data_IF_600354202035
#
_entry.id   IF_600354202035
#
_cell.length_a   1.000
_cell.length_b   1.000
_cell.length_c   1.000
_cell.angle_alpha   90.00
_cell.angle_beta   90.00
_cell.angle_gamma   90.00
#
_symmetry.space_group_name_H-M   'P 1'
#
loop_
_entity.id
_entity.type
_entity.pdbx_description
1 polymer ?
#
# COMPACT_ATOMS: atom_id res chain seq x y z
N UNK A 1 -7.89 -15.82 17.15
CA UNK A 1 -8.20 -14.56 16.97
C UNK A 1 -10.06 -15.13 16.95
N UNK A 2 -10.68 -14.53 17.37
CA UNK A 2 -12.80 -14.99 16.93
C UNK A 2 -13.08 -15.04 16.33
N UNK A 3 -12.68 -13.81 15.38
CA UNK A 3 -13.11 -14.27 13.84
C UNK A 3 -12.54 -15.41 13.18
N UNK A 4 -11.33 -15.68 13.20
CA UNK A 4 -10.86 -17.06 12.59
C UNK A 4 -11.86 -18.60 13.07
N UNK A 5 -11.96 -18.47 14.20
CA UNK A 5 -12.55 -19.33 14.57
C UNK A 5 -14.34 -19.72 14.01
N UNK A 6 -14.39 -18.93 13.08
CA UNK A 6 -15.55 -18.83 12.15
C UNK A 6 -15.51 -19.99 10.89
N UNK A 7 -14.41 -19.97 10.79
CA UNK A 7 -14.00 -20.65 9.29
C UNK A 7 -13.24 -22.11 9.64
N UNK A 8 -13.85 -23.13 9.40
CA UNK A 8 -13.71 -24.67 9.48
C UNK A 8 -12.44 -25.11 8.56
N UNK A 9 -11.26 -24.87 8.82
CA UNK A 9 -9.89 -24.72 8.25
C UNK A 9 -8.96 -25.56 8.48
N UNK A 10 -7.74 -25.81 8.35
CA UNK A 10 -6.58 -26.58 8.87
C UNK A 10 -6.24 -25.70 10.06
N UNK A 11 -5.59 -26.10 10.70
CA UNK A 11 -4.89 -25.06 11.92
C UNK A 11 -3.88 -24.12 11.47
N UNK A 12 -3.28 -25.50 10.30
CA UNK A 12 -1.99 -24.30 9.65
C UNK A 12 -2.68 -23.00 8.99
N UNK A 13 -3.87 -22.91 8.18
CA UNK A 13 -4.18 -21.68 7.72
C UNK A 13 -4.84 -21.20 8.77
N UNK A 14 -5.38 -21.22 9.87
CA UNK A 14 -5.51 -19.80 10.78
C UNK A 14 -4.62 -19.48 11.18
N UNK A 15 -3.43 -20.26 11.76
CA UNK A 15 -1.86 -19.25 12.02
C UNK A 15 -1.72 -18.32 11.19
N UNK A 16 -1.36 -18.85 9.45
CA UNK A 16 -1.22 -18.11 8.52
C UNK A 16 -1.92 -16.83 8.30
N UNK A 17 -3.38 -17.49 8.04
CA UNK A 17 -4.41 -15.76 8.68
C UNK A 17 -3.99 -14.70 9.69
N UNK A 18 -3.79 -15.77 11.08
CA UNK A 18 -3.27 -14.60 11.93
C UNK A 18 -2.42 -14.00 11.88
N UNK A 19 -1.28 -14.59 11.47
CA UNK A 19 0.28 -13.49 11.32
C UNK A 19 0.03 -12.45 10.18
N UNK A 20 -0.56 -13.03 9.00
CA UNK A 20 -1.18 -12.16 8.18
C UNK A 20 -2.37 -11.06 8.01
N UNK A 21 -3.16 -11.43 9.42
CA UNK A 21 -3.68 -10.07 9.12
C UNK A 21 -3.33 -9.10 10.30
N UNK A 22 -2.25 -9.83 11.41
CA UNK A 22 -1.18 -8.14 12.38
C UNK A 22 -0.59 -7.74 11.39
N UNK A 23 -0.02 -8.24 9.93
CA UNK A 23 0.71 -7.27 9.22
C UNK A 23 -0.19 -6.59 8.48
N UNK A 24 -1.57 -6.95 8.46
CA UNK A 24 -2.08 -5.92 8.02
C UNK A 24 -2.40 -4.69 8.62
N UNK A 25 -2.93 -5.04 10.01
CA UNK A 25 -2.89 -4.18 10.49
C UNK A 25 -1.95 -3.07 11.47
N UNK A 26 -0.52 -3.65 11.10
CA UNK A 26 0.29 -2.60 11.27
C UNK A 26 0.80 -1.47 10.38
N UNK A 27 0.48 -2.28 9.04
CA UNK A 27 0.37 -1.39 7.47
C UNK A 27 -0.91 -0.28 7.32
N UNK A 28 -1.92 -0.72 8.22
CA UNK A 28 -2.87 0.23 8.45
C UNK A 28 -2.73 1.90 7.67
N UNK A 29 -1.76 1.80 9.04
CA UNK A 29 -2.02 3.56 8.72
C UNK A 29 -1.06 3.99 8.00
N UNK A 30 0.06 3.53 7.21
CA UNK A 30 0.18 3.78 5.75
C UNK A 30 -0.42 3.85 4.51
N UNK A 31 -1.96 2.94 4.76
CA UNK A 31 -2.83 2.79 3.82
C UNK A 31 -3.80 3.60 4.02
N UNK A 32 -4.08 4.54 5.15
CA UNK A 32 -5.10 5.10 5.57
C UNK A 32 -4.16 6.68 5.49
N UNK A 33 -3.10 6.90 5.15
CA UNK A 33 -2.07 8.28 5.06
C UNK A 33 -2.41 8.16 3.57
N UNK A 34 -1.73 7.00 3.26
CA UNK A 34 -1.85 6.85 1.23
C UNK A 34 -2.88 7.08 0.81
N UNK A 35 -4.27 6.93 1.13
CA UNK A 35 -5.26 7.24 0.89
C UNK A 35 -5.78 8.79 0.89
N UNK A 36 -5.31 9.14 2.07
CA UNK A 36 -5.87 10.78 2.52
C UNK A 36 -4.46 11.78 1.55
N UNK A 37 -3.14 11.42 1.45
CA UNK A 37 -2.56 11.90 0.47
C UNK A 37 -3.03 11.79 -0.98
N UNK A 38 -3.20 10.65 -1.15
CA UNK A 38 -3.37 10.34 -3.08
C UNK A 38 -4.87 10.58 -3.35
N UNK A 39 -5.45 10.08 -2.67
CA UNK A 39 -7.26 10.71 -3.24
C UNK A 39 -7.09 12.05 -2.61
N UNK A 40 -7.46 12.15 -1.15
CA UNK A 40 -7.80 13.36 -0.82
C UNK A 40 -6.91 15.15 -1.14
N UNK A 41 -5.67 14.65 -1.25
CA UNK A 41 -4.69 16.11 -0.95
C UNK A 41 -4.52 16.13 -2.50
N UNK A 42 -3.85 15.17 -3.04
CA UNK A 42 -3.34 15.45 -4.83
C UNK A 42 -4.14 15.26 -5.65
N UNK A 43 -5.26 14.28 -5.75
CA UNK A 43 -6.10 14.51 -6.67
C UNK A 43 -7.09 15.33 -6.66
N UNK A 44 -7.59 16.31 -5.14
CA UNK A 44 -8.03 17.47 -5.05
C UNK A 44 -7.41 18.49 -5.20
N UNK A 45 -6.27 18.60 -5.32
CA UNK A 45 -5.25 19.82 -5.73
C UNK A 45 -5.11 19.59 -7.47
N UNK A 46 -5.47 18.59 -7.99
CA UNK A 46 -5.23 18.60 -9.85
C UNK A 46 -4.31 17.72 -9.95
N UNK A 47 -3.19 17.32 -8.95
CA UNK A 47 -2.10 16.87 -9.16
C UNK A 47 -2.55 15.10 -9.42
N UNK A 48 -3.63 14.88 -10.95
CA UNK A 48 -3.96 13.59 -11.14
C UNK A 48 -2.50 12.45 -11.92
N UNK A 49 -1.77 13.32 -12.08
CA UNK A 49 -0.09 12.56 -13.17
C UNK A 49 0.44 11.88 -11.87
N UNK A 50 0.56 12.65 -10.93
CA UNK A 50 1.62 12.17 -9.85
C UNK A 50 0.59 11.31 -8.82
N UNK A 51 -0.67 11.68 -8.72
CA UNK A 51 -1.56 10.31 -7.97
C UNK A 51 -1.42 9.13 -8.75
N UNK A 52 -1.66 9.20 -10.62
CA UNK A 52 -1.15 8.22 -11.05
C UNK A 52 0.03 7.08 -11.27
N UNK A 53 0.90 7.93 -10.58
CA UNK A 53 2.18 7.67 -10.89
C UNK A 53 2.42 6.26 -9.85
N UNK A 54 1.62 7.15 -8.16
CA UNK A 54 1.74 6.67 -7.29
C UNK A 54 1.04 5.18 -7.25
N UNK A 55 -0.17 5.06 -7.72
CA UNK A 55 -1.10 4.31 -7.49
C UNK A 55 -0.80 3.09 -8.95
N UNK A 56 -0.36 3.42 -10.23
CA UNK A 56 0.45 2.27 -11.14
C UNK A 56 1.31 2.19 -10.96
N UNK A 57 2.83 3.17 -10.79
CA UNK A 57 4.15 2.60 -10.89
C UNK A 57 4.64 1.83 -10.15
N UNK A 58 4.20 2.56 -8.89
CA UNK A 58 4.36 1.84 -7.45
C UNK A 58 4.15 0.30 -7.28
N UNK A 59 3.40 0.19 -7.57
CA UNK A 59 2.23 -1.55 -7.60
C UNK A 59 3.25 -2.44 -8.82
N UNK A 60 3.44 -1.93 -9.47
CA UNK A 60 4.33 -2.62 -10.66
C UNK A 60 5.97 -2.79 -10.48
N UNK A 61 6.25 -1.98 -10.09
CA UNK A 61 7.97 -1.97 -10.10
C UNK A 61 8.60 -2.09 -8.32
N UNK A 62 7.56 -1.93 -7.44
CA UNK A 62 7.73 -2.50 -5.82
C UNK A 62 7.18 -3.46 -5.40
N UNK A 63 5.99 -3.67 -5.25
CA UNK A 63 4.77 -4.68 -5.07
C UNK A 63 5.03 -5.85 -5.35
N UNK A 64 4.51 -5.65 -6.99
CA UNK A 64 4.53 -7.06 -7.97
C UNK A 64 6.14 -7.87 -7.57
N UNK A 65 7.12 -7.19 -8.07
CA UNK A 65 8.38 -7.66 -7.90
C UNK A 65 8.92 -8.06 -6.89
N UNK A 66 8.94 -7.67 -5.85
CA UNK A 66 8.98 -8.17 -4.19
C UNK A 66 8.34 -8.75 -3.92
N UNK A 67 6.81 -9.00 -4.35
CA UNK A 67 6.13 -10.22 -3.92
C UNK A 67 6.54 -11.47 -5.06
N UNK A 68 6.83 -11.09 -6.05
CA UNK A 68 7.40 -12.37 -6.62
C UNK A 68 8.50 -13.45 -6.49
N UNK A 69 9.32 -12.02 -5.84
CA UNK A 69 11.05 -12.30 -5.48
C UNK A 69 10.96 -13.44 -4.46
N UNK A 70 9.73 -12.78 -3.02
CA UNK A 70 9.49 -13.05 -1.93
C UNK A 70 8.85 -15.12 -2.15
N UNK A 71 7.73 -14.92 -3.26
CA UNK A 71 7.33 -15.67 -3.25
C UNK A 71 8.04 -17.29 -4.56
N UNK A 72 8.81 -16.81 -5.37
CA UNK A 72 9.16 -17.59 -6.07
C UNK A 72 10.69 -17.75 -5.96
N UNK A 73 11.83 -17.27 -5.81
CA UNK A 73 12.81 -16.98 -5.49
C UNK A 73 12.94 -17.25 -4.16
N UNK A 74 12.68 -16.96 -2.92
CA UNK A 74 12.84 -16.62 -1.49
C UNK A 74 12.33 -17.98 -1.20
N UNK A 75 10.92 -18.49 -1.73
CA UNK A 75 9.89 -19.63 -0.79
C UNK A 75 9.36 -19.03 0.18
N UNK A 76 9.43 -17.59 0.68
CA UNK A 76 9.42 -17.32 1.65
C UNK A 76 7.46 -17.96 2.12
N UNK A 77 7.48 -17.66 4.02
CA UNK A 77 5.86 -17.98 4.39
C UNK A 77 4.99 -16.96 3.26
N UNK A 78 3.60 -17.25 3.67
CA UNK A 78 2.76 -16.12 3.15
C UNK A 78 2.89 -14.92 3.83
N UNK A 79 3.10 -14.63 5.09
CA UNK A 79 3.16 -14.02 5.89
C UNK A 79 4.30 -12.80 5.66
N UNK A 80 5.36 -12.93 5.16
CA UNK A 80 6.55 -12.55 4.93
C UNK A 80 6.34 -12.13 3.14
N UNK A 81 5.83 -12.93 2.11
CA UNK A 81 5.33 -12.62 0.85
C UNK A 81 4.58 -11.63 0.95
N UNK A 82 3.31 -11.47 1.81
CA UNK A 82 2.53 -10.52 2.47
C UNK A 82 3.56 -8.63 2.86
N UNK A 83 4.31 -9.42 3.73
CA UNK A 83 5.16 -7.74 3.72
C UNK A 83 5.64 -7.04 2.31
N UNK A 84 6.50 -8.45 1.32
CA UNK A 84 6.93 -8.11 0.45
C UNK A 84 5.81 -6.77 -0.51
N UNK A 85 5.38 -7.46 -0.51
CA UNK A 85 3.67 -6.79 -0.97
C UNK A 85 3.43 -5.44 -0.46
N UNK A 86 3.39 -5.51 0.60
CA UNK A 86 2.99 -4.17 1.43
C UNK A 86 4.14 -3.60 1.45
N UNK A 87 5.61 -3.51 1.00
CA UNK A 87 6.51 -2.44 0.87
C UNK A 87 6.10 -1.07 -0.33
N UNK A 88 4.92 -1.55 -1.24
CA UNK A 88 4.73 -0.47 -1.77
C UNK A 88 3.78 0.02 -1.10
N UNK A 89 3.26 0.66 -0.15
CA UNK A 89 2.89 1.46 0.84
C UNK A 89 3.27 2.02 1.39
N UNK A 90 4.57 1.56 1.63
CA UNK A 90 5.22 2.50 2.57
C UNK A 90 6.00 3.29 1.75
N UNK A 91 6.81 2.68 0.44
CA UNK A 91 7.05 3.83 -0.77
C UNK A 91 5.82 4.93 -1.27
N UNK A 92 4.86 3.81 -1.53
CA UNK A 92 3.94 5.25 -1.71
C UNK A 92 3.64 6.39 -0.53
N UNK A 93 4.00 5.73 0.95
CA UNK A 93 3.71 7.14 1.72
C UNK A 93 4.80 7.55 1.90
N UNK A 94 5.88 7.62 1.69
CA UNK A 94 6.98 8.32 1.77
C UNK A 94 6.96 9.39 0.49
N UNK A 95 6.96 8.49 -0.86
CA UNK A 95 6.83 9.65 -1.82
C UNK A 95 5.70 10.75 -1.94
N UNK A 96 4.29 10.26 -1.19
CA UNK A 96 3.30 10.93 -0.94
C UNK A 96 3.66 12.06 -0.26
N UNK A 97 3.97 11.93 1.01
CA UNK A 97 4.96 12.96 1.99
C UNK A 97 5.67 13.92 0.98
N UNK A 98 6.65 13.37 0.19
CA UNK A 98 8.18 14.13 -0.12
C UNK A 98 6.75 15.44 -1.27
N UNK A 99 6.00 14.72 -1.93
CA UNK A 99 5.25 15.63 -2.91
C UNK A 99 4.27 16.30 -2.30
N UNK A 100 3.86 15.96 -1.00
CA UNK A 100 2.94 17.18 -0.57
C UNK A 100 3.72 18.01 0.62
N UNK A 101 4.73 17.89 1.20
CA UNK A 101 5.62 18.92 1.24
C UNK A 101 6.26 19.44 0.48
N UNK A 102 6.45 19.41 -0.77
CA UNK A 102 6.72 20.21 -1.88
C UNK A 102 5.93 21.23 -2.27
N UNK A 103 4.68 21.14 -2.11
CA UNK A 103 3.80 22.27 -2.53
C UNK A 103 3.34 21.94 -4.10
N UNK A 104 3.91 21.49 -4.53
CA UNK A 104 3.63 20.95 -5.88
C UNK A 104 2.89 20.64 -6.43
N UNK A 105 1.72 20.01 -5.45
CA UNK A 105 0.60 19.67 -5.46
C UNK A 105 -0.53 20.46 -6.21
N UNK A 106 -0.14 22.05 -5.51
CA UNK A 106 -1.64 22.67 -5.44
C UNK A 106 -1.49 23.55 -6.66
N UNK A 107 -2.36 23.38 -7.77
CA UNK A 107 -2.67 23.86 -9.17
C UNK A 107 -3.74 24.19 -8.76
N UNK A 108 -3.60 25.58 -9.75
CA UNK A 108 -4.86 26.41 -10.00
C UNK A 108 -6.07 25.75 -10.79
N UNK A 109 -6.89 25.32 -10.26
CA UNK A 109 -8.34 24.30 -11.03
C UNK A 109 -8.76 25.57 -11.90
N UNK A 110 -8.53 26.79 -10.98
CA UNK A 110 -10.20 27.81 -11.70
C UNK A 110 -9.70 28.70 -12.99
N UNK A 111 -8.66 28.67 -13.68
CA UNK A 111 -8.63 28.68 -14.72
C UNK A 111 -9.05 30.61 -14.87
N UNK A 112 -7.38 31.22 -14.54
CA UNK A 112 -7.48 32.66 -14.69
C UNK A 112 -5.72 32.30 -16.06
N UNK A 113 -6.00 32.48 -17.20
CA UNK A 113 -5.51 32.95 -17.98
C UNK A 113 -4.95 34.58 -18.31
#
# INVERSE_FOLDING_TARGET
>A
MPILSLYKVSPEVVENAANTLNMVSLFLLFRVNNMTIVVGILRAGGDTKFSMFLDGFIIWLVGVPLAALGAFVFHFPVHLVYLCAMSEEVTKWLLGILRWRSRKWINNLAGSA
#
